data_IF_769639056874
#
_entry.id   IF_769639056874
#
_cell.length_a   1.000
_cell.length_b   1.000
_cell.length_c   1.000
_cell.angle_alpha   90.00
_cell.angle_beta   90.00
_cell.angle_gamma   90.00
#
_symmetry.space_group_name_H-M   'P 1'
#
loop_
_entity.id
_entity.type
_entity.pdbx_description
1 polymer ?
#
# COMPACT_ATOMS: atom_id res chain seq x y z
N UNK A 1 16.57 -22.91 -20.51
CA UNK A 1 16.61 -22.05 -20.66
C UNK A 1 16.49 -21.37 -19.43
N UNK A 2 17.51 -20.58 -18.40
CA UNK A 2 17.21 -20.15 -17.16
C UNK A 2 16.54 -19.06 -17.49
N UNK A 3 14.90 -19.56 -16.75
CA UNK A 3 14.09 -18.26 -16.33
C UNK A 3 15.21 -17.63 -15.09
N UNK A 4 14.92 -16.56 -15.78
CA UNK A 4 15.68 -15.28 -14.96
C UNK A 4 14.66 -15.03 -13.92
N UNK A 5 14.67 -15.12 -12.92
CA UNK A 5 14.04 -14.69 -11.37
C UNK A 5 14.00 -12.97 -11.47
N UNK A 6 12.44 -12.79 -12.02
CA UNK A 6 12.22 -11.22 -11.81
C UNK A 6 11.52 -11.26 -10.53
N UNK A 7 11.94 -10.49 -9.81
CA UNK A 7 11.42 -9.77 -8.12
C UNK A 7 10.16 -9.43 -8.32
N UNK A 8 9.40 -10.15 -7.42
CA UNK A 8 7.92 -10.23 -7.26
C UNK A 8 7.28 -8.69 -7.23
N UNK A 9 8.32 -7.34 -6.98
CA UNK A 9 7.77 -5.99 -7.41
C UNK A 9 8.10 -5.72 -9.03
N UNK A 10 8.83 -6.25 -9.31
CA UNK A 10 9.10 -5.72 -11.30
C UNK A 10 7.99 -6.84 -11.78
N UNK A 11 7.20 -8.21 -11.50
CA UNK A 11 5.99 -8.49 -11.55
C UNK A 11 4.82 -7.74 -11.33
N UNK A 12 4.80 -7.45 -10.61
CA UNK A 12 3.49 -6.37 -9.77
C UNK A 12 3.51 -5.37 -10.85
N UNK A 13 4.48 -4.71 -10.79
CA UNK A 13 4.91 -3.39 -11.56
C UNK A 13 4.45 -3.31 -13.12
N UNK A 14 4.91 -5.13 -13.49
CA UNK A 14 4.45 -5.14 -14.80
C UNK A 14 2.94 -5.64 -15.14
N UNK A 15 2.45 -5.86 -13.99
CA UNK A 15 0.89 -6.66 -14.28
C UNK A 15 0.13 -4.82 -14.44
N UNK A 16 0.42 -4.11 -13.47
CA UNK A 16 -0.26 -2.43 -13.04
C UNK A 16 -0.04 -1.90 -14.60
N UNK A 17 1.02 -2.23 -15.07
CA UNK A 17 1.98 -1.31 -16.33
C UNK A 17 0.35 -2.10 -17.74
N UNK A 18 0.36 -3.43 -17.55
CA UNK A 18 -0.61 -3.81 -18.63
C UNK A 18 -1.80 -3.52 -18.17
N UNK A 19 -2.63 -3.64 -16.99
CA UNK A 19 -3.81 -3.37 -16.67
C UNK A 19 -3.94 -2.28 -16.93
N UNK A 20 -3.47 -0.81 -17.11
CA UNK A 20 -3.16 0.83 -17.04
C UNK A 20 -2.95 0.60 -18.83
N UNK A 21 -2.46 0.24 -19.62
CA UNK A 21 -2.71 0.22 -20.97
C UNK A 21 -3.73 -0.27 -21.38
N UNK A 22 -4.12 -1.63 -20.77
CA UNK A 22 -5.52 -2.06 -21.49
C UNK A 22 -6.71 -1.01 -20.53
N UNK A 23 -6.43 -0.34 -19.70
CA UNK A 23 -7.43 0.16 -19.39
C UNK A 23 -7.51 1.37 -19.78
N UNK A 24 -6.50 2.53 -19.94
CA UNK A 24 -6.18 3.34 -20.55
C UNK A 24 -7.19 3.08 -22.41
N UNK A 25 -6.44 2.04 -23.03
CA UNK A 25 -6.63 2.44 -24.33
C UNK A 25 -8.42 1.55 -24.73
N UNK A 26 -8.66 0.86 -23.88
CA UNK A 26 -10.78 0.96 -23.28
C UNK A 26 -11.55 2.14 -22.95
N UNK A 27 -10.84 2.53 -21.99
CA UNK A 27 -11.37 4.30 -22.08
C UNK A 27 -11.15 5.38 -23.23
N UNK A 28 -10.25 5.24 -23.85
CA UNK A 28 -9.84 6.29 -25.13
C UNK A 28 -10.88 5.93 -25.96
N UNK A 29 -10.60 4.52 -26.43
CA UNK A 29 -11.01 4.17 -27.56
C UNK A 29 -12.93 4.08 -27.58
N UNK A 30 -13.40 3.53 -26.47
CA UNK A 30 -14.73 2.98 -26.60
C UNK A 30 -15.14 4.14 -25.54
N UNK A 31 -15.12 4.31 -24.71
CA UNK A 31 -16.00 5.12 -23.17
C UNK A 31 -15.67 6.45 -23.50
N UNK A 32 -14.60 7.57 -23.67
CA UNK A 32 -14.31 8.35 -23.84
C UNK A 32 -14.98 9.39 -25.25
N UNK A 33 -15.66 8.42 -26.26
CA UNK A 33 -16.37 9.17 -27.15
C UNK A 33 -17.93 9.27 -26.90
N UNK A 34 -18.33 8.12 -25.95
CA UNK A 34 -19.56 7.97 -25.63
C UNK A 34 -19.78 9.37 -24.10
N UNK A 35 -18.62 9.87 -23.69
CA UNK A 35 -18.84 10.53 -22.16
C UNK A 35 -18.94 11.79 -22.86
N UNK A 36 -18.26 12.31 -23.86
CA UNK A 36 -18.45 13.16 -24.39
C UNK A 36 -19.14 13.74 -25.56
N UNK A 37 -19.86 12.81 -26.20
CA UNK A 37 -20.97 12.79 -26.85
C UNK A 37 -21.78 13.84 -26.54
N UNK A 38 -22.37 15.39 -26.70
CA UNK A 38 -23.20 16.00 -26.21
C UNK A 38 -24.71 15.69 -26.33
N UNK A 39 -24.93 15.17 -27.48
CA UNK A 39 -26.25 15.11 -28.49
C UNK A 39 -26.98 13.65 -27.60
N UNK A 40 -26.33 13.06 -27.27
CA UNK A 40 -26.89 11.73 -26.15
C UNK A 40 -27.18 12.20 -24.78
N UNK A 41 -28.42 11.72 -24.27
CA UNK A 41 -28.75 11.41 -23.10
C UNK A 41 -27.99 10.40 -22.58
N UNK A 42 -28.28 10.61 -20.87
CA UNK A 42 -27.75 9.21 -19.89
C UNK A 42 -28.23 8.01 -20.44
N UNK A 43 -29.36 7.88 -20.51
CA UNK A 43 -29.86 6.74 -20.86
C UNK A 43 -29.29 5.78 -22.33
N UNK A 44 -28.77 6.92 -23.03
CA UNK A 44 -28.45 6.19 -24.20
C UNK A 44 -27.21 6.37 -24.19
N UNK A 45 -26.72 6.80 -23.64
CA UNK A 45 -24.94 6.55 -23.46
C UNK A 45 -24.58 5.07 -22.59
N UNK A 46 -25.88 5.05 -21.32
CA UNK A 46 -25.79 3.43 -21.19
C UNK A 46 -25.91 2.25 -22.01
N UNK A 47 -26.71 2.35 -22.99
CA UNK A 47 -27.22 1.55 -23.75
C UNK A 47 -26.30 1.31 -24.81
N UNK A 48 -25.67 2.48 -25.29
CA UNK A 48 -24.34 2.13 -25.89
C UNK A 48 -23.33 1.52 -25.60
N UNK A 49 -22.93 1.92 -24.71
CA UNK A 49 -21.93 1.11 -23.59
C UNK A 49 -22.17 -0.50 -23.32
N UNK A 50 -23.64 -0.64 -23.02
CA UNK A 50 -23.79 -2.37 -23.08
C UNK A 50 -23.72 -3.15 -24.33
N UNK A 51 -23.64 -2.09 -25.67
CA UNK A 51 -23.78 -2.54 -27.06
C UNK A 51 -22.09 -2.61 -27.50
N UNK A 52 -21.01 -1.99 -26.70
CA UNK A 52 -19.52 -2.27 -26.94
C UNK A 52 -18.85 -3.39 -27.30
N UNK A 53 -18.07 -3.71 -28.11
CA UNK A 53 -17.78 -4.76 -28.29
C UNK A 53 -17.02 -5.41 -27.72
N UNK A 54 -16.58 -6.43 -27.18
CA UNK A 54 -15.81 -6.52 -26.41
C UNK A 54 -14.18 -6.27 -26.60
N UNK A 55 -13.46 -5.61 -25.70
CA UNK A 55 -11.63 -4.93 -26.06
C UNK A 55 -11.08 -6.14 -26.66
N UNK A 56 -9.90 -5.42 -27.38
CA UNK A 56 -9.05 -6.62 -27.92
C UNK A 56 -8.55 -7.35 -26.34
N UNK A 57 -7.89 -8.35 -26.50
CA UNK A 57 -6.92 -9.15 -25.68
C UNK A 57 -5.71 -8.37 -25.73
N UNK A 58 -5.52 -7.99 -24.69
CA UNK A 58 -3.44 -7.48 -24.51
C UNK A 58 -2.44 -8.13 -25.80
N UNK A 59 -2.62 -9.69 -25.52
CA UNK A 59 -1.85 -10.66 -25.63
C UNK A 59 -1.96 -11.45 -27.45
N UNK A 60 -3.36 -11.62 -27.68
CA UNK A 60 -3.76 -12.67 -28.38
C UNK A 60 -4.76 -11.30 -29.83
N UNK A 61 -4.74 -10.35 -28.85
CA UNK A 61 -5.31 -8.96 -29.86
C UNK A 61 -7.09 -9.25 -30.56
N UNK A 62 -7.91 -10.46 -29.66
CA UNK A 62 -9.00 -11.18 -30.29
C UNK A 62 -9.96 -10.02 -29.66
N UNK A 63 -11.04 -9.79 -30.21
CA UNK A 63 -12.05 -8.80 -29.24
C UNK A 63 -12.64 -9.95 -28.50
N UNK A 64 -12.29 -10.66 -27.25
CA UNK A 64 -12.90 -11.12 -25.94
C UNK A 64 -12.43 -11.00 -24.64
N UNK A 65 -11.58 -9.41 -24.69
CA UNK A 65 -11.02 -8.83 -23.17
C UNK A 65 -9.72 -9.35 -22.83
N UNK A 66 -9.31 -8.64 -21.84
CA UNK A 66 -8.29 -9.62 -20.82
C UNK A 66 -9.05 -9.15 -19.59
N UNK A 67 -8.81 -10.07 -18.74
CA UNK A 67 -9.83 -10.24 -17.22
C UNK A 67 -8.09 -9.98 -16.37
N UNK A 68 -8.08 -9.02 -15.61
CA UNK A 68 -7.32 -8.50 -14.40
C UNK A 68 -8.51 -8.56 -13.01
N UNK A 69 -8.03 -9.23 -12.34
CA UNK A 69 -8.83 -9.37 -11.07
C UNK A 69 -7.60 -9.48 -9.81
N UNK A 70 -7.64 -9.13 -8.90
CA UNK A 70 -7.11 -9.15 -7.60
C UNK A 70 -8.03 -9.29 -6.90
N UNK A 71 -7.93 -10.55 -6.18
CA UNK A 71 -8.36 -11.70 -4.86
C UNK A 71 -7.71 -11.89 -3.76
N UNK A 72 -8.53 -11.46 -2.46
CA UNK A 72 -7.59 -11.80 -1.31
C UNK A 72 -8.37 -13.45 -0.94
N UNK A 73 -7.08 -13.80 -1.08
CA UNK A 73 -7.29 -15.79 0.17
C UNK A 73 -7.02 -15.45 1.57
N UNK A 74 -7.83 -15.52 2.21
CA UNK A 74 -7.85 -15.62 3.47
C UNK A 74 -7.04 -16.63 4.36
N UNK A 75 -7.62 -17.87 3.84
CA UNK A 75 -6.61 -19.02 4.20
C UNK A 75 -5.27 -18.69 4.08
N UNK A 76 -5.05 -18.74 3.15
CA UNK A 76 -3.49 -18.60 2.33
C UNK A 76 -2.75 -16.96 2.68
N UNK A 77 -3.44 -16.53 3.22
CA UNK A 77 -2.68 -15.19 3.93
C UNK A 77 -2.34 -14.64 2.24
N UNK A 78 -2.50 -14.51 1.49
CA UNK A 78 -2.41 -13.81 -0.24
C UNK A 78 -3.04 -13.26 -0.82
N UNK A 79 -2.75 -11.92 -1.23
CA UNK A 79 -3.73 -11.50 -2.48
C UNK A 79 -3.14 -12.02 -3.53
N UNK A 80 -3.91 -12.79 -4.43
CA UNK A 80 -3.73 -13.21 -5.55
C UNK A 80 -3.87 -11.89 -6.80
N UNK A 81 -2.92 -11.88 -7.55
CA UNK A 81 -3.34 -10.77 -9.19
C UNK A 81 -3.25 -11.57 -10.17
N UNK A 82 -4.02 -11.78 -10.74
CA UNK A 82 -4.89 -12.70 -11.62
C UNK A 82 -4.86 -11.61 -13.22
N UNK A 83 -4.02 -11.95 -14.40
CA UNK A 83 -4.26 -11.66 -15.74
C UNK A 83 -4.32 -12.78 -16.42
N UNK A 84 -5.63 -12.75 -17.54
CA UNK A 84 -6.34 -13.96 -18.40
C UNK A 84 -6.81 -13.40 -19.50
N UNK A 85 -7.03 -14.22 -20.73
CA UNK A 85 -7.55 -13.88 -21.76
C UNK A 85 -9.30 -13.98 -21.51
N UNK A 86 -10.12 -13.06 -21.53
CA UNK A 86 -11.64 -13.52 -21.88
C UNK A 86 -11.87 -14.57 -22.53
N UNK A 87 -11.57 -15.01 -22.96
CA UNK A 87 -11.86 -16.77 -23.93
C UNK A 87 -11.65 -17.81 -22.79
N UNK A 88 -12.37 -17.82 -22.77
CA UNK A 88 -12.53 -18.97 -21.50
C UNK A 88 -12.43 -20.72 -22.54
N UNK A 89 -13.22 -20.87 -24.08
CA UNK A 89 -13.06 -21.97 -24.97
C UNK A 89 -11.57 -22.22 -25.61
N UNK A 90 -11.10 -20.88 -26.20
CA UNK A 90 -9.52 -20.91 -26.48
C UNK A 90 -8.75 -20.26 -25.84
N UNK A 91 -8.56 -20.01 -24.42
CA UNK A 91 -7.67 -18.93 -23.93
C UNK A 91 -6.08 -18.45 -25.06
N UNK A 92 -5.58 -17.89 -24.84
CA UNK A 92 -4.44 -17.37 -25.38
C UNK A 92 -3.56 -17.88 -24.60
N UNK A 93 -2.19 -17.99 -24.28
CA UNK A 93 -1.06 -18.27 -23.64
C UNK A 93 -1.14 -17.34 -22.51
N UNK A 94 -1.90 -15.87 -22.27
CA UNK A 94 -1.67 -15.28 -20.95
C UNK A 94 -2.57 -15.48 -19.98
N UNK A 95 -1.76 -16.15 -19.30
CA UNK A 95 -2.31 -16.51 -17.95
C UNK A 95 -1.09 -16.39 -16.62
N UNK A 96 -1.25 -15.14 -16.10
CA UNK A 96 -0.36 -14.19 -15.58
C UNK A 96 -1.26 -14.84 -13.95
N UNK A 97 -0.24 -15.20 -13.07
CA UNK A 97 -0.85 -15.45 -11.54
C UNK A 97 0.01 -14.98 -10.66
N UNK A 98 0.04 -13.88 -9.46
CA UNK A 98 1.18 -13.49 -8.63
C UNK A 98 1.21 -13.52 -7.34
N UNK A 99 0.96 -14.51 -6.57
CA UNK A 99 0.80 -14.85 -4.87
C UNK A 99 1.53 -13.78 -4.03
N UNK A 100 0.52 -12.47 -4.01
CA UNK A 100 1.48 -11.88 -3.75
C UNK A 100 0.88 -11.76 -1.87
N UNK A 101 1.78 -11.65 -0.67
CA UNK A 101 1.19 -11.43 0.44
C UNK A 101 0.69 -11.05 1.05
N UNK A 102 -0.25 -11.14 1.93
CA UNK A 102 -1.33 -10.30 2.19
C UNK A 102 -0.65 -8.82 3.56
N UNK A 103 -1.06 -7.29 3.30
CA UNK A 103 -0.45 -6.59 4.13
C UNK A 103 -1.61 -5.78 4.00
N UNK A 104 -1.68 -4.91 5.48
CA UNK A 104 -2.06 -4.46 5.98
C UNK A 104 -1.61 -3.03 6.55
N UNK A 105 -2.40 -2.16 6.63
CA UNK A 105 -1.92 -1.00 6.86
C UNK A 105 -1.54 -0.79 8.35
N UNK A 106 -0.34 -0.42 9.54
CA UNK A 106 -0.65 -0.79 10.88
C UNK A 106 -1.37 0.61 11.12
N UNK A 107 -2.06 1.78 10.80
CA UNK A 107 -3.08 2.45 11.41
C UNK A 107 -4.07 1.75 11.57
N UNK A 108 -4.49 0.95 10.45
CA UNK A 108 -5.82 0.46 10.00
C UNK A 108 -5.73 -0.61 11.15
N UNK A 109 -4.70 -1.49 11.52
CA UNK A 109 -4.83 -2.16 12.45
C UNK A 109 -4.79 -1.96 13.93
N UNK A 110 -3.82 -0.83 13.96
CA UNK A 110 -4.45 -0.29 15.58
C UNK A 110 -5.54 0.09 15.79
N UNK A 111 -6.11 0.94 14.79
CA UNK A 111 -7.84 1.58 14.98
C UNK A 111 -8.75 0.24 14.69
N UNK A 112 -8.53 -0.56 14.18
CA UNK A 112 -9.26 -1.65 14.35
C UNK A 112 -8.95 -2.62 15.89
N UNK A 113 -7.91 -2.96 16.40
CA UNK A 113 -7.44 -3.28 17.74
C UNK A 113 -8.00 -2.66 19.02
N UNK A 114 -8.06 -1.08 18.97
CA UNK A 114 -7.98 -0.55 19.53
C UNK A 114 -9.91 -0.31 19.61
N UNK A 115 -10.67 -0.46 18.78
CA UNK A 115 -12.10 -0.45 18.31
C UNK A 115 -12.49 -2.33 19.32
N UNK A 116 -11.78 -3.12 19.11
CA UNK A 116 -12.10 -4.45 19.78
C UNK A 116 -11.94 -4.11 21.22
N UNK A 117 -10.86 -3.56 21.22
CA UNK A 117 -10.25 -3.34 22.84
C UNK A 117 -11.09 -2.67 23.67
N UNK A 118 -12.22 -1.68 23.12
CA UNK A 118 -13.09 -0.84 23.28
C UNK A 118 -14.29 -1.92 23.23
N UNK A 119 -14.60 -2.39 22.71
CA UNK A 119 -15.92 -3.74 22.72
C UNK A 119 -15.69 -4.95 24.06
N UNK A 120 -14.46 -5.60 23.94
CA UNK A 120 -14.04 -6.19 24.79
C UNK A 120 -14.39 -5.43 26.26
N UNK A 121 -13.65 -4.88 26.51
CA UNK A 121 -13.91 -3.78 27.61
C UNK A 121 -15.57 -3.50 28.43
N UNK A 122 -16.36 -2.87 27.34
CA UNK A 122 -17.53 -2.72 27.36
C UNK A 122 -18.34 -4.01 28.11
N UNK A 123 -18.02 -5.33 27.20
CA UNK A 123 -18.70 -6.80 27.42
C UNK A 123 -18.30 -7.32 28.32
N UNK A 124 -17.16 -6.92 29.17
CA UNK A 124 -17.12 -7.49 30.59
C UNK A 124 -17.08 -6.20 31.32
N UNK A 125 -17.69 -4.94 31.30
CA UNK A 125 -18.30 -3.97 32.31
C UNK A 125 -19.73 -4.79 32.55
N UNK A 126 -20.32 -4.65 31.41
CA UNK A 126 -21.51 -5.60 31.52
C UNK A 126 -21.48 -7.09 32.04
N UNK A 127 -20.68 -8.00 31.90
CA UNK A 127 -20.99 -9.46 32.51
C UNK A 127 -20.48 -8.92 33.57
N UNK A 128 -19.98 -8.00 34.51
CA UNK A 128 -19.34 -7.81 35.88
C UNK A 128 -20.86 -7.05 36.37
N UNK A 129 -21.64 -6.00 35.46
CA UNK A 129 -23.11 -5.94 36.42
C UNK A 129 -24.33 -6.84 36.09
N UNK A 130 -24.00 -7.43 35.32
CA UNK A 130 -24.97 -8.67 35.08
C UNK A 130 -25.00 -9.67 36.72
N UNK A 131 -23.50 -9.93 36.90
CA UNK A 131 -23.21 -10.36 38.47
C UNK A 131 -23.69 -9.87 39.38
N UNK A 132 -23.47 -8.41 39.45
CA UNK A 132 -23.75 -7.36 40.36
C UNK A 132 -25.03 -7.44 40.73
N UNK A 133 -26.15 -7.67 39.99
CA UNK A 133 -27.23 -6.72 40.07
C UNK A 133 -28.54 -7.62 39.97
N UNK A 134 -28.30 -9.10 38.98
CA UNK A 134 -29.30 -10.10 38.36
C UNK A 134 -28.76 -11.26 38.84
N UNK A 135 -28.09 -11.99 39.81
CA UNK A 135 -27.64 -13.09 40.00
C UNK A 135 -28.58 -13.57 41.38
N UNK A 136 -29.67 -12.88 41.86
CA UNK A 136 -30.64 -13.47 42.39
C UNK A 136 -31.42 -14.56 41.18
N UNK A 137 -31.31 -14.52 40.31
CA UNK A 137 -31.74 -15.59 39.14
C UNK A 137 -30.88 -16.72 39.16
N UNK A 138 -31.05 -17.62 40.13
CA UNK A 138 -30.38 -18.62 39.99
C UNK A 138 -29.35 -19.38 40.07
N UNK A 139 -28.75 -19.94 41.05
CA UNK A 139 -26.88 -20.59 40.76
C UNK A 139 -26.83 -21.35 39.57
N UNK A 140 -27.43 -21.37 38.42
CA UNK A 140 -26.76 -21.65 37.26
C UNK A 140 -25.97 -20.67 36.46
N UNK A 141 -26.27 -19.49 37.13
CA UNK A 141 -25.68 -18.10 35.94
C UNK A 141 -23.94 -18.06 36.41
N UNK A 142 -23.91 -18.64 38.06
CA UNK A 142 -22.69 -17.90 38.54
C UNK A 142 -21.07 -19.16 37.68
N UNK A 143 -21.49 -20.34 37.07
CA UNK A 143 -20.55 -20.72 36.49
C UNK A 143 -20.19 -20.64 35.35
N UNK A 144 -21.55 -20.24 33.96
CA UNK A 144 -21.30 -19.98 33.13
C UNK A 144 -21.23 -18.38 32.90
N UNK A 145 -21.51 -17.30 33.93
CA UNK A 145 -20.69 -16.26 33.98
C UNK A 145 -19.35 -16.20 34.24
N UNK A 146 -18.49 -16.82 34.88
CA UNK A 146 -17.41 -16.84 35.57
C UNK A 146 -16.47 -17.40 34.34
N UNK A 147 -17.17 -18.64 33.12
CA UNK A 147 -16.58 -19.28 32.22
C UNK A 147 -15.97 -18.08 31.56
N UNK A 148 -16.93 -17.35 31.33
CA UNK A 148 -17.58 -15.98 30.36
C UNK A 148 -16.43 -14.71 30.66
N UNK A 149 -16.62 -14.34 31.79
CA UNK A 149 -15.61 -13.45 32.06
C UNK A 149 -14.46 -13.81 31.93
N UNK A 150 -13.52 -15.35 32.11
CA UNK A 150 -12.05 -15.81 31.66
C UNK A 150 -12.11 -15.58 30.26
N UNK A 151 -12.82 -15.78 29.73
CA UNK A 151 -12.95 -15.69 27.85
C UNK A 151 -12.61 -14.67 27.45
N UNK A 152 -13.35 -13.46 28.21
CA UNK A 152 -13.41 -12.16 28.03
C UNK A 152 -12.00 -11.50 28.39
N UNK A 153 -11.79 -12.18 29.58
CA UNK A 153 -10.19 -11.68 30.03
C UNK A 153 -9.32 -12.17 29.07
N UNK A 154 -8.95 -13.38 28.65
CA UNK A 154 -8.14 -13.49 27.92
C UNK A 154 -8.23 -13.25 26.49
N UNK A 155 -9.62 -12.89 25.88
CA UNK A 155 -9.33 -11.94 24.68
C UNK A 155 -9.00 -10.42 25.05
N UNK A 156 -9.21 -9.99 26.14
CA UNK A 156 -8.89 -8.62 26.56
C UNK A 156 -7.05 -8.26 26.25
N UNK A 157 -6.78 -9.80 26.89
CA UNK A 157 -4.65 -9.83 27.19
C UNK A 157 -4.45 -10.08 25.51
N UNK A 158 -4.72 -11.03 24.63
CA UNK A 158 -4.85 -11.14 23.05
C UNK A 158 -4.67 -9.85 22.25
N UNK A 159 -5.96 -9.34 22.53
CA UNK A 159 -6.30 -7.93 22.01
C UNK A 159 -5.37 -6.71 22.72
N UNK A 160 -5.13 -6.44 23.58
CA UNK A 160 -4.27 -5.58 24.35
C UNK A 160 -2.82 -5.89 23.96
N UNK A 161 -2.89 -6.89 23.33
CA UNK A 161 -0.81 -7.48 23.25
C UNK A 161 -0.49 -7.49 21.45
N UNK A 162 -1.49 -7.39 20.67
CA UNK A 162 -1.49 -7.12 19.40
C UNK A 162 -1.70 -5.61 19.11
N UNK A 163 -2.47 -4.58 19.89
CA UNK A 163 -2.44 -3.47 19.90
C UNK A 163 -1.24 -2.94 19.86
N UNK A 164 -0.99 -3.29 21.03
CA UNK A 164 0.88 -3.11 21.63
C UNK A 164 2.10 -3.19 20.27
N UNK A 165 1.79 -4.45 20.09
CA UNK A 165 2.62 -4.54 18.62
C UNK A 165 2.70 -4.03 17.63
N UNK A 166 1.30 -3.58 16.86
CA UNK A 166 1.05 -2.55 15.91
C UNK A 166 1.50 -1.33 16.62
N UNK A 167 1.20 -0.86 17.48
CA UNK A 167 1.85 0.52 18.00
C UNK A 167 3.18 0.68 18.04
N UNK A 168 3.89 -0.47 18.81
CA UNK A 168 5.26 -0.45 18.49
C UNK A 168 5.86 -0.40 17.38
N UNK A 169 5.52 -1.20 16.42
CA UNK A 169 5.59 -1.61 15.28
C UNK A 169 5.94 -0.22 14.35
N UNK A 170 4.33 0.26 14.55
CA UNK A 170 4.34 1.93 13.87
C UNK A 170 4.90 2.98 14.11
N UNK A 171 5.71 2.94 15.19
CA UNK A 171 6.41 3.96 15.87
C UNK A 171 7.78 3.67 15.47
N UNK A 172 8.49 2.05 14.91
CA UNK A 172 9.91 1.80 14.77
C UNK A 172 9.94 2.08 13.24
N UNK A 173 9.06 1.91 12.34
CA UNK A 173 8.72 1.74 11.14
C UNK A 173 8.30 3.53 10.41
N UNK A 174 7.60 3.38 11.04
CA UNK A 174 6.90 5.13 10.07
C UNK A 174 7.54 6.41 11.55
N UNK A 175 6.77 6.24 12.28
CA UNK A 175 7.51 7.37 13.13
C UNK A 175 8.62 7.62 14.10
N UNK A 176 9.60 6.74 13.78
CA UNK A 176 10.92 5.97 14.64
C UNK A 176 11.87 8.10 15.26
N UNK A 177 11.78 8.05 16.36
CA UNK A 177 12.54 9.14 16.92
C UNK A 177 13.84 9.05 16.46
N UNK A 178 14.21 8.18 16.93
CA UNK A 178 15.89 8.40 16.56
C UNK A 178 16.34 8.31 15.26
N UNK A 179 15.60 7.55 14.41
CA UNK A 179 15.61 7.80 13.36
C UNK A 179 15.61 9.10 12.38
N UNK A 180 14.82 9.64 12.59
CA UNK A 180 13.94 10.90 12.55
C UNK A 180 15.12 12.70 13.06
N UNK A 181 16.10 11.96 14.64
CA UNK A 181 16.65 12.80 15.35
C UNK A 181 17.77 12.77 13.95
N UNK A 182 18.05 11.60 13.38
CA UNK A 182 19.49 11.51 13.18
C UNK A 182 19.27 12.01 11.36
N UNK A 183 18.24 11.84 10.91
CA UNK A 183 17.98 12.58 9.62
C UNK A 183 17.89 13.89 9.71
N UNK A 184 17.73 14.63 10.65
CA UNK A 184 17.45 16.05 10.68
C UNK A 184 19.22 16.27 10.75
N UNK A 185 19.66 15.22 12.01
CA UNK A 185 21.33 16.21 11.80
C UNK A 185 21.80 15.97 11.09
N UNK A 186 21.97 14.97 9.57
CA UNK A 186 22.30 14.38 8.81
C UNK A 186 22.07 15.45 7.61
N UNK A 187 20.87 16.20 7.40
CA UNK A 187 20.25 17.00 6.71
C UNK A 187 21.07 18.67 7.16
N UNK A 188 21.47 18.22 8.48
CA UNK A 188 21.97 19.60 8.99
C UNK A 188 23.11 20.11 8.78
N UNK A 189 23.99 18.80 8.88
CA UNK A 189 25.31 18.72 8.32
C UNK A 189 25.57 18.49 6.89
N UNK A 190 24.87 18.19 6.22
CA UNK A 190 24.91 18.11 4.98
C UNK A 190 24.77 19.37 4.27
N UNK A 191 23.95 20.38 4.69
CA UNK A 191 23.26 21.53 4.59
C UNK A 191 24.43 22.90 4.58
N UNK A 192 25.60 22.43 6.04
CA UNK A 192 26.43 23.38 6.33
C UNK A 192 27.82 22.78 5.74
N UNK A 193 27.97 21.27 5.84
CA UNK A 193 29.44 21.04 5.28
C UNK A 193 29.43 21.02 3.93
N UNK A 194 28.28 20.69 3.17
CA UNK A 194 28.20 20.68 1.70
C UNK A 194 27.53 21.39 0.56
N UNK A 195 26.33 21.61 0.94
CA UNK A 195 25.46 22.94 0.27
C UNK A 195 26.09 24.35 0.61
N UNK A 196 26.41 24.96 1.55
CA UNK A 196 27.02 26.40 1.99
C UNK A 196 28.66 26.41 0.85
N UNK A 197 29.26 25.50 0.75
CA UNK A 197 30.58 25.31 0.75
C UNK A 197 30.35 25.40 -1.26
N UNK A 198 29.62 24.97 -1.96
CA UNK A 198 28.90 23.94 -3.27
C UNK A 198 28.51 25.42 -3.40
N UNK A 199 27.41 26.18 -2.35
CA UNK A 199 27.06 27.74 -3.26
C UNK A 199 28.12 28.48 -2.97
N UNK A 200 29.36 28.60 -2.16
CA UNK A 200 30.67 29.73 -2.35
C UNK A 200 31.38 29.40 -3.67
N UNK A 201 31.55 28.31 -4.02
CA UNK A 201 32.73 27.82 -5.16
C UNK A 201 31.63 28.55 -6.45
N UNK A 202 30.11 28.60 -6.50
CA UNK A 202 29.33 29.33 -7.44
C UNK A 202 29.31 30.33 -7.84
N UNK A 203 29.42 31.22 -6.08
CA UNK A 203 29.40 32.32 -5.89
C UNK A 203 30.54 32.97 -6.82
N UNK A 204 31.63 32.43 -5.96
CA UNK A 204 32.90 32.99 -6.43
C UNK A 204 33.16 32.99 -7.99
N UNK A 205 32.71 31.67 -8.80
CA UNK A 205 32.46 31.33 -10.12
C UNK A 205 32.30 32.75 -11.04
N UNK A 206 30.80 32.86 -10.31
CA UNK A 206 30.06 34.00 -10.87
C UNK A 206 30.85 35.37 -10.96
N UNK A 207 31.62 35.72 -9.76
CA UNK A 207 32.27 36.88 -9.89
C UNK A 207 33.35 37.04 -10.24
N UNK A 208 34.39 35.83 -10.59
CA UNK A 208 35.54 35.87 -11.29
C UNK A 208 35.80 35.21 -12.86
N UNK A 209 34.99 34.49 -12.77
CA UNK A 209 34.54 34.09 -14.01
C UNK A 209 36.11 32.91 -14.18
N UNK A 210 36.01 32.10 -13.30
CA UNK A 210 37.86 31.01 -13.78
C UNK A 210 37.30 30.38 -13.67
N UNK A 211 37.26 29.02 -14.55
CA UNK A 211 37.49 28.13 -15.17
C UNK A 211 37.74 27.08 -14.31
N UNK A 212 39.02 27.44 -13.05
CA UNK A 212 39.39 26.57 -12.49
C UNK A 212 37.79 25.84 -11.39
N UNK A 213 37.38 27.28 -10.89
CA UNK A 213 36.57 27.07 -9.64
C UNK A 213 35.45 26.16 -9.91
N UNK A 214 34.87 26.46 -11.19
CA UNK A 214 33.74 25.63 -11.64
C UNK A 214 34.17 24.47 -11.87
N UNK A 215 35.35 24.03 -12.26
CA UNK A 215 36.41 22.43 -12.36
C UNK A 215 36.02 21.90 -10.28
N UNK A 216 35.96 22.55 -9.84
CA UNK A 216 36.55 21.95 -8.20
C UNK A 216 34.99 21.90 -7.60
N UNK A 217 34.06 22.50 -8.30
CA UNK A 217 32.67 22.88 -7.83
C UNK A 217 32.31 21.65 -7.94
N UNK A 218 32.08 21.10 -9.57
CA UNK A 218 31.95 19.89 -10.57
C UNK A 218 32.38 18.54 -9.00
N UNK A 219 33.35 18.39 -8.90
CA UNK A 219 34.20 17.66 -8.33
C UNK A 219 34.10 17.24 -7.32
N UNK A 220 33.66 18.71 -6.40
CA UNK A 220 32.87 18.89 -5.07
C UNK A 220 31.53 17.92 -4.87
N UNK A 221 30.96 18.22 -5.96
CA UNK A 221 29.71 17.95 -5.72
C UNK A 221 29.29 16.29 -6.39
N UNK A 222 30.27 16.12 -7.06
CA UNK A 222 30.18 14.32 -7.65
C UNK A 222 31.25 13.30 -6.60
N UNK A 223 32.21 14.20 -6.38
CA UNK A 223 32.92 12.77 -4.97
C UNK A 223 32.58 12.96 -3.75
N UNK A 224 32.23 14.85 -3.41
CA UNK A 224 31.38 14.53 -1.94
C UNK A 224 30.22 14.69 -1.92
N UNK A 225 29.23 15.91 -2.39
CA UNK A 225 28.12 15.63 -2.25
C UNK A 225 27.25 14.86 -2.63
N UNK A 226 27.62 13.65 -4.01
CA UNK A 226 26.49 12.64 -4.22
C UNK A 226 26.59 11.41 -3.06
N UNK A 227 27.83 11.17 -2.91
CA UNK A 227 27.58 10.11 -2.08
C UNK A 227 27.06 10.24 -0.73
N UNK A 228 27.31 11.67 -0.28
CA UNK A 228 26.67 11.85 0.98
C UNK A 228 25.16 12.10 0.78
N UNK A 229 24.66 12.24 -0.26
CA UNK A 229 23.03 12.85 -0.26
C UNK A 229 22.40 11.27 -0.33
N UNK A 230 23.51 10.07 -1.03
CA UNK A 230 22.94 8.67 -1.05
C UNK A 230 22.69 8.07 0.76
N UNK A 231 23.43 8.51 1.45
CA UNK A 231 23.21 8.03 2.75
C UNK A 231 21.96 8.66 3.46
N UNK A 232 21.68 9.68 2.71
CA UNK A 232 19.90 10.49 3.17
C UNK A 232 18.96 10.09 2.52
N UNK A 233 18.71 9.03 1.47
CA UNK A 233 18.01 8.48 0.81
C UNK A 233 17.42 7.18 1.21
N UNK A 234 18.26 6.67 2.27
CA UNK A 234 17.51 5.35 3.23
C UNK A 234 17.05 5.65 3.58
#
# INVERSE_FOLDING_TARGET
>A
MPSEEISVNEALNEFYRMKAKYEDYVYTKYINPLINDKRMSKNEKRQAYAKLPKPECINCKRNVGTIFSITENKEDLARVFTAKCGDLAQPCPLNIQINYSFREQLDVSIEDNLKKLNKVKLDIIKEKNNLLFFTNAKMVIGQDTMANFNVLTDELKQITGDAGYYIEKNILVNDNPVKRDLLKKTIDEFGKEMLLPFKNFIAEFNEKGNDQIASEAVRFYKEEMMPKLKEIYI
#
